data_IF_253115585938
#
_entry.id   IF_253115585938
#
_cell.length_a   1.000
_cell.length_b   1.000
_cell.length_c   1.000
_cell.angle_alpha   90.00
_cell.angle_beta   90.00
_cell.angle_gamma   90.00
#
_symmetry.space_group_name_H-M   'P 1'
#
loop_
_entity.id
_entity.type
_entity.pdbx_description
1 polymer ?
#
# COMPACT_ATOMS: atom_id res chain seq x y z
N UNK A 1 42.99 30.34 18.15
CA UNK A 1 42.68 30.77 16.88
C UNK A 1 41.17 31.27 17.18
N UNK A 2 40.60 31.97 17.06
CA UNK A 2 39.58 32.87 17.22
C UNK A 2 38.75 32.79 16.46
N UNK A 3 37.30 31.68 16.48
CA UNK A 3 36.64 31.22 15.64
C UNK A 3 35.91 32.81 14.74
N UNK A 4 35.47 32.39 13.27
CA UNK A 4 34.03 33.62 12.92
C UNK A 4 32.99 33.39 13.76
N UNK A 5 32.43 34.56 13.59
CA UNK A 5 30.85 35.22 14.72
C UNK A 5 29.80 34.09 13.80
N UNK A 6 29.20 33.68 14.59
CA UNK A 6 28.11 32.75 14.51
C UNK A 6 28.56 31.36 14.14
N UNK A 7 30.31 30.50 14.08
CA UNK A 7 30.64 29.25 14.27
C UNK A 7 30.42 28.75 14.98
N UNK A 8 30.00 29.11 16.22
CA UNK A 8 30.39 28.49 17.73
C UNK A 8 31.39 28.22 18.69
N UNK A 9 31.32 27.84 19.56
CA UNK A 9 32.38 27.87 20.39
C UNK A 9 32.82 26.10 20.88
N UNK A 10 34.07 26.11 21.03
CA UNK A 10 34.98 25.09 21.59
C UNK A 10 35.73 25.47 22.38
N UNK A 11 35.57 24.71 24.02
CA UNK A 11 36.60 24.88 24.88
C UNK A 11 36.43 23.54 25.95
N UNK A 12 37.84 23.93 26.53
CA UNK A 12 38.16 22.45 27.77
C UNK A 12 37.13 22.62 29.08
N UNK A 13 36.31 21.50 29.21
CA UNK A 13 35.69 21.65 30.60
C UNK A 13 36.40 20.91 32.05
N UNK A 14 36.42 21.58 33.09
CA UNK A 14 37.64 21.53 34.43
C UNK A 14 36.75 19.62 34.56
N UNK A 15 37.90 19.86 35.26
CA UNK A 15 37.66 18.44 35.84
C UNK A 15 38.62 16.59 34.97
N UNK A 16 38.80 15.79 35.74
CA UNK A 16 39.14 14.60 35.11
C UNK A 16 38.03 13.97 33.86
N UNK A 17 37.71 14.39 32.94
CA UNK A 17 37.20 13.73 32.17
C UNK A 17 37.57 13.59 30.93
N UNK A 18 37.11 12.23 30.38
CA UNK A 18 37.46 11.16 29.28
C UNK A 18 37.20 12.23 27.94
N UNK A 19 36.52 13.01 27.69
CA UNK A 19 35.91 14.00 26.79
C UNK A 19 36.13 15.01 26.95
N UNK A 20 36.63 15.96 27.55
CA UNK A 20 37.13 17.03 27.90
C UNK A 20 36.58 18.44 27.60
N UNK A 21 36.76 17.98 25.78
CA UNK A 21 36.70 19.33 25.15
C UNK A 21 34.62 19.08 24.84
N UNK A 22 34.06 20.59 24.85
CA UNK A 22 32.62 20.80 24.53
C UNK A 22 32.96 21.42 23.52
N UNK A 23 31.86 21.21 22.10
CA UNK A 23 31.13 21.97 21.07
C UNK A 23 30.27 22.41 21.38
N UNK A 24 29.44 23.60 20.77
CA UNK A 24 28.41 24.74 21.51
C UNK A 24 28.24 25.46 20.39
N UNK A 25 27.31 25.40 19.59
CA UNK A 25 26.36 26.76 18.71
C UNK A 25 25.56 27.17 19.28
N UNK A 26 25.52 28.72 19.15
CA UNK A 26 24.69 29.25 19.56
C UNK A 26 23.02 29.16 18.71
N UNK A 27 21.91 29.06 19.65
CA UNK A 27 20.55 28.29 19.25
C UNK A 27 19.57 29.74 18.95
N UNK A 28 19.82 30.58 19.89
CA UNK A 28 18.94 31.85 20.06
C UNK A 28 19.28 32.73 21.22
N UNK A 29 19.05 33.83 21.65
CA UNK A 29 18.90 34.21 23.12
C UNK A 29 17.20 34.21 23.48
N UNK A 30 17.08 34.07 24.51
CA UNK A 30 15.68 34.38 25.63
C UNK A 30 16.12 35.44 26.62
N UNK A 31 14.97 36.36 26.90
CA UNK A 31 15.02 37.45 27.98
C UNK A 31 14.68 37.29 29.31
N UNK A 32 15.13 36.58 30.06
CA UNK A 32 14.56 36.40 31.51
C UNK A 32 13.53 37.51 32.14
N UNK A 33 12.25 36.93 32.29
CA UNK A 33 11.15 37.76 32.32
C UNK A 33 11.38 38.34 33.92
N UNK A 34 12.20 38.04 34.69
CA UNK A 34 12.66 38.64 36.42
C UNK A 34 13.39 39.64 36.02
N UNK A 35 14.41 39.17 35.21
CA UNK A 35 15.89 40.11 35.22
C UNK A 35 16.34 41.00 34.40
N UNK A 36 15.21 41.03 33.18
CA UNK A 36 14.87 41.90 31.75
C UNK A 36 16.61 41.70 31.13
N UNK A 37 17.60 40.02 31.77
CA UNK A 37 18.92 39.99 30.83
C UNK A 37 18.81 39.33 29.78
N UNK A 38 18.95 39.32 28.88
CA UNK A 38 19.41 38.41 27.84
C UNK A 38 20.33 37.24 28.17
N UNK A 39 19.57 36.02 28.02
CA UNK A 39 20.31 34.67 28.01
C UNK A 39 20.78 33.82 27.26
N UNK A 40 21.83 33.64 26.56
CA UNK A 40 22.43 33.12 25.47
C UNK A 40 22.16 31.34 25.53
N UNK A 41 21.06 31.12 24.67
CA UNK A 41 20.93 29.60 24.45
C UNK A 41 21.63 28.94 23.24
N UNK A 42 22.12 27.85 23.95
CA UNK A 42 23.33 26.96 23.26
C UNK A 42 22.60 25.52 22.77
N UNK A 43 23.04 24.65 21.91
CA UNK A 43 22.87 23.41 21.26
C UNK A 43 24.28 22.86 21.55
N UNK A 44 24.54 21.83 22.25
CA UNK A 44 25.49 21.27 22.51
C UNK A 44 26.01 20.02 21.01
N UNK A 45 27.03 20.78 20.42
CA UNK A 45 26.85 19.68 19.40
C UNK A 45 27.62 18.34 19.72
N UNK A 46 28.46 18.50 21.33
CA UNK A 46 29.39 17.13 21.38
C UNK A 46 30.25 16.92 22.75
N UNK A 47 30.90 16.30 23.49
CA UNK A 47 31.92 15.97 23.83
C UNK A 47 33.19 15.34 23.47
N UNK A 48 34.35 15.96 23.04
CA UNK A 48 35.24 15.35 22.54
C UNK A 48 36.71 14.94 23.47
N UNK A 49 37.85 13.84 22.78
CA UNK A 49 38.76 13.50 23.68
C UNK A 49 39.66 14.63 23.31
N UNK A 50 39.76 15.55 22.25
CA UNK A 50 40.38 16.36 21.59
C UNK A 50 40.10 17.60 21.20
N UNK A 51 40.72 18.71 21.15
CA UNK A 51 40.35 20.07 20.57
C UNK A 51 40.13 20.38 19.12
N UNK A 52 40.86 19.39 18.73
CA UNK A 52 40.76 18.95 16.95
C UNK A 52 39.34 19.05 16.41
N UNK A 53 39.09 17.24 17.78
CA UNK A 53 38.23 16.33 17.21
C UNK A 53 36.71 17.39 17.56
N UNK A 54 36.51 18.17 18.48
CA UNK A 54 35.41 18.65 18.44
C UNK A 54 34.79 20.44 17.68
N UNK A 55 36.36 20.53 17.13
CA UNK A 55 36.28 21.65 15.46
C UNK A 55 35.84 21.06 14.79
N UNK A 56 36.36 19.54 14.17
CA UNK A 56 35.57 18.88 12.70
C UNK A 56 34.15 18.76 13.00
N UNK A 57 33.72 18.23 14.59
CA UNK A 57 32.63 17.96 14.40
C UNK A 57 31.99 19.23 14.67
N UNK A 58 31.94 20.64 15.00
CA UNK A 58 31.51 22.01 15.05
C UNK A 58 31.26 22.38 13.42
N UNK A 59 32.55 22.57 12.82
CA UNK A 59 32.44 22.65 11.33
C UNK A 59 31.34 21.69 10.36
N UNK A 60 31.31 20.44 11.19
CA UNK A 60 30.43 19.48 9.92
C UNK A 60 28.95 19.72 10.65
N UNK A 61 28.97 20.16 11.88
CA UNK A 61 27.15 20.84 12.54
C UNK A 61 27.16 22.07 11.66
N UNK A 62 27.81 22.73 11.24
CA UNK A 62 27.90 24.60 10.06
C UNK A 62 27.59 23.57 8.75
N UNK A 63 28.63 23.31 8.58
CA UNK A 63 28.32 22.51 6.87
C UNK A 63 26.57 21.89 6.85
N UNK A 64 26.57 21.14 7.85
CA UNK A 64 24.89 20.31 8.56
C UNK A 64 23.93 20.44 9.27
N UNK A 65 23.88 21.85 9.68
CA UNK A 65 22.97 22.14 10.95
C UNK A 65 21.65 21.46 10.93
N UNK A 66 21.83 19.96 11.21
CA UNK A 66 20.65 19.10 11.69
C UNK A 66 20.46 19.11 13.43
N UNK A 67 19.29 19.36 14.14
CA UNK A 67 19.14 19.29 15.59
C UNK A 67 19.87 18.52 16.07
N UNK A 68 20.53 18.50 17.08
CA UNK A 68 21.38 17.44 17.88
C UNK A 68 20.18 16.64 18.56
N UNK A 69 19.00 17.11 19.15
CA UNK A 69 17.89 15.84 19.32
C UNK A 69 17.91 15.14 17.73
N UNK A 70 17.48 15.69 16.83
CA UNK A 70 17.48 14.94 16.02
C UNK A 70 18.26 13.98 15.14
N UNK A 71 19.60 14.12 15.99
CA UNK A 71 20.96 13.15 15.90
C UNK A 71 20.90 12.02 16.83
N UNK A 72 19.97 12.04 17.93
CA UNK A 72 19.85 11.13 18.91
C UNK A 72 18.38 9.85 17.99
N UNK A 73 17.42 10.25 17.33
CA UNK A 73 16.37 9.56 16.51
C UNK A 73 17.21 8.30 15.98
N UNK A 74 16.51 7.07 16.63
CA UNK A 74 17.01 6.02 15.81
C UNK A 74 15.94 5.83 14.87
N UNK A 75 16.19 4.59 14.10
CA UNK A 75 15.53 3.82 12.92
C UNK A 75 13.98 3.81 13.30
N UNK A 76 13.98 3.10 14.45
CA UNK A 76 12.60 2.62 15.24
C UNK A 76 12.09 4.18 15.42
N UNK A 77 12.40 4.69 16.27
CA UNK A 77 11.79 5.92 16.42
C UNK A 77 10.74 6.76 15.51
N UNK A 78 11.82 6.50 14.17
CA UNK A 78 11.00 7.46 12.53
C UNK A 78 9.88 6.30 12.28
N UNK A 79 10.15 5.17 12.67
CA UNK A 79 9.28 4.38 11.80
C UNK A 79 7.69 4.29 13.11
N UNK A 80 8.05 4.66 14.31
CA UNK A 80 6.75 4.82 14.95
C UNK A 80 6.37 5.86 15.06
N UNK A 81 6.80 7.54 15.32
CA UNK A 81 6.39 8.17 14.91
C UNK A 81 5.44 8.31 13.37
N UNK A 82 5.92 7.65 11.94
CA UNK A 82 5.78 8.08 10.90
C UNK A 82 4.75 6.76 10.87
N UNK A 83 4.42 5.92 11.29
CA UNK A 83 3.47 4.60 11.52
C UNK A 83 1.83 5.33 11.90
N UNK A 84 2.32 6.03 13.22
CA UNK A 84 1.30 6.83 14.08
C UNK A 84 0.33 8.17 13.45
N UNK A 85 1.20 8.31 12.39
CA UNK A 85 0.35 9.51 11.62
C UNK A 85 0.07 8.53 10.23
N UNK A 86 0.46 8.16 9.70
CA UNK A 86 0.32 7.08 8.51
C UNK A 86 -0.93 6.13 8.36
N UNK A 87 -0.56 5.13 9.49
CA UNK A 87 -1.39 3.99 9.53
C UNK A 87 -3.12 4.12 9.49
N UNK A 88 -3.47 5.35 10.35
CA UNK A 88 -5.24 5.81 10.08
C UNK A 88 -5.34 6.40 8.80
N UNK A 89 -4.42 6.76 8.10
CA UNK A 89 -4.62 7.10 6.86
C UNK A 89 -4.94 6.18 5.36
N UNK A 90 -4.69 4.91 5.72
CA UNK A 90 -4.28 3.95 4.49
C UNK A 90 -5.36 2.64 5.37
N UNK A 91 -5.74 1.50 4.28
CA UNK A 91 -6.51 0.41 4.26
C UNK A 91 -5.44 -0.53 5.63
N UNK A 92 -6.03 -1.61 6.43
CA UNK A 92 -5.71 -2.34 7.11
C UNK A 92 -4.63 -3.46 6.56
N UNK A 93 -4.97 -3.91 5.02
CA UNK A 93 -4.10 -4.55 4.02
C UNK A 93 -2.66 -3.78 4.31
N UNK A 94 -2.50 -2.88 4.15
CA UNK A 94 -1.82 -1.71 3.79
C UNK A 94 -0.66 -1.57 5.59
N UNK A 95 -1.31 -1.20 6.47
CA UNK A 95 -0.85 -1.57 8.12
C UNK A 95 0.02 -2.99 8.29
N UNK A 96 -0.36 -4.01 7.40
CA UNK A 96 -0.30 -5.42 7.98
C UNK A 96 1.17 -5.88 6.49
N UNK A 97 1.11 -5.11 5.60
CA UNK A 97 2.03 -5.61 4.64
C UNK A 97 3.36 -4.09 5.35
N UNK A 98 3.43 -3.04 6.04
CA UNK A 98 3.94 -2.29 6.65
C UNK A 98 4.48 -3.11 7.58
N UNK A 99 3.61 -3.66 8.73
CA UNK A 99 4.02 -4.69 9.73
C UNK A 99 5.08 -5.67 9.33
N UNK A 100 5.03 -6.34 8.33
CA UNK A 100 5.29 -7.32 8.41
C UNK A 100 6.71 -7.01 7.23
N UNK A 101 6.95 -5.80 6.60
CA UNK A 101 7.89 -5.19 6.03
C UNK A 101 8.92 -4.66 7.32
N UNK A 102 8.51 -3.86 8.75
CA UNK A 102 9.42 -3.42 9.27
C UNK A 102 9.94 -5.02 9.98
N UNK A 103 9.20 -5.63 9.96
CA UNK A 103 9.82 -7.03 11.13
C UNK A 103 10.84 -7.28 10.59
N UNK A 104 11.52 -6.53 9.18
CA UNK A 104 13.04 -7.44 8.32
C UNK A 104 13.82 -6.45 8.55
N UNK A 105 13.49 -5.32 9.71
CA UNK A 105 14.60 -3.83 10.13
C UNK A 105 15.23 -4.54 11.65
N UNK A 106 15.07 -5.33 12.44
CA UNK A 106 15.54 -5.47 13.86
C UNK A 106 17.17 -4.92 13.47
N UNK A 107 18.20 -5.24 12.69
CA UNK A 107 19.31 -5.11 12.78
C UNK A 107 19.16 -3.58 13.02
N UNK A 108 18.53 -2.54 12.56
CA UNK A 108 18.52 -1.23 12.05
C UNK A 108 17.89 -0.39 13.47
N UNK A 109 16.60 -1.20 13.86
CA UNK A 109 15.57 -0.37 14.48
C UNK A 109 16.51 0.48 15.59
N UNK A 110 17.72 0.11 16.48
CA UNK A 110 18.56 0.83 17.49
C UNK A 110 19.59 1.96 17.01
N UNK A 111 19.69 1.88 15.24
CA UNK A 111 20.63 2.28 14.84
C UNK A 111 20.17 4.45 14.84
N UNK A 112 21.12 4.70 15.00
CA UNK A 112 20.56 6.28 14.39
C UNK A 112 20.32 6.75 13.12
N UNK A 113 19.35 7.17 13.57
CA UNK A 113 18.79 7.64 11.90
C UNK A 113 19.79 8.28 10.62
N UNK A 114 20.39 9.37 11.44
CA UNK A 114 21.59 9.63 10.66
C UNK A 114 22.43 8.70 10.07
N UNK A 115 22.85 7.80 10.71
CA UNK A 115 23.97 6.69 10.68
C UNK A 115 23.55 6.15 9.92
N UNK A 116 22.27 5.70 9.13
CA UNK A 116 22.23 4.16 8.52
C UNK A 116 22.37 5.09 7.03
N UNK A 117 23.35 4.41 6.58
CA UNK A 117 23.52 3.93 5.07
C UNK A 117 23.17 3.32 3.90
N UNK A 118 23.35 3.32 2.87
CA UNK A 118 22.77 2.92 1.83
C UNK A 118 22.88 1.34 1.66
N UNK A 119 24.50 0.72 2.22
CA UNK A 119 24.64 -0.01 2.85
C UNK A 119 24.09 -0.95 3.40
N UNK A 120 23.53 -0.07 4.80
CA UNK A 120 22.90 -0.94 5.86
C UNK A 120 21.08 -1.12 5.34
N UNK A 121 20.85 -0.78 4.57
CA UNK A 121 19.37 -1.30 3.40
C UNK A 121 19.28 -1.90 2.76
N UNK A 122 20.70 -2.12 2.12
CA UNK A 122 21.42 -3.07 1.27
C UNK A 122 20.95 -4.60 1.90
N UNK A 123 22.14 -4.35 3.06
CA UNK A 123 22.11 -5.60 3.92
C UNK A 123 21.07 -6.48 4.53
N UNK A 124 19.94 -5.63 4.73
CA UNK A 124 18.41 -5.78 4.80
C UNK A 124 17.94 -6.83 3.67
N UNK A 125 17.90 -6.15 2.64
CA UNK A 125 17.33 -6.55 1.62
C UNK A 125 17.90 -7.90 1.12
N UNK A 126 19.51 -8.25 1.32
CA UNK A 126 20.24 -8.99 0.75
C UNK A 126 19.74 -9.91 1.81
N UNK A 127 19.81 -10.78 2.98
CA UNK A 127 19.75 -11.50 4.42
C UNK A 127 18.49 -11.54 4.64
N UNK A 128 17.30 -10.84 4.08
CA UNK A 128 16.26 -10.95 4.37
C UNK A 128 15.82 -12.55 3.69
N UNK A 129 16.33 -13.15 2.89
CA UNK A 129 15.37 -14.46 2.06
C UNK A 129 14.49 -13.98 1.16
N UNK A 130 13.91 -12.61 1.28
CA UNK A 130 12.63 -12.54 0.39
C UNK A 130 12.54 -12.18 -0.38
N UNK A 131 11.43 -12.99 -1.29
CA UNK A 131 11.59 -12.11 -3.06
C UNK A 131 11.03 -11.01 -3.40
N UNK A 132 11.06 -10.95 -4.11
CA UNK A 132 10.87 -9.57 -4.67
C UNK A 132 9.69 -8.49 -4.84
N UNK A 133 8.07 -9.39 -4.54
CA UNK A 133 7.20 -8.37 -4.13
C UNK A 133 7.30 -8.13 -2.65
N UNK A 134 7.71 -9.26 -1.77
CA UNK A 134 8.15 -8.09 -0.66
C UNK A 134 9.16 -7.41 -0.47
N UNK A 135 10.09 -7.66 -0.88
CA UNK A 135 11.01 -6.88 -0.96
C UNK A 135 10.55 -5.26 -1.94
N UNK A 136 10.19 -5.36 -2.56
CA UNK A 136 9.08 -4.13 -3.20
C UNK A 136 8.76 -3.32 -1.79
N UNK A 137 7.75 -4.60 -0.78
CA UNK A 137 6.70 -3.20 -0.22
C UNK A 137 8.03 -2.62 0.64
N UNK A 138 8.91 -3.44 1.31
CA UNK A 138 10.61 -2.83 2.22
C UNK A 138 10.92 -1.50 1.74
N UNK A 139 11.28 -1.80 0.34
CA UNK A 139 11.67 -0.35 -0.15
C UNK A 139 10.63 0.39 -0.35
N UNK A 140 9.42 0.34 -0.63
CA UNK A 140 8.27 1.52 -0.78
C UNK A 140 8.21 2.00 1.08
N UNK A 141 8.30 0.65 2.21
CA UNK A 141 8.65 1.65 3.87
C UNK A 141 9.41 2.27 4.08
N UNK A 142 11.07 2.02 3.64
CA UNK A 142 11.68 2.77 3.61
C UNK A 142 11.88 4.17 2.73
N UNK A 143 11.41 4.29 2.06
CA UNK A 143 10.67 5.08 0.94
C UNK A 143 9.79 6.58 1.68
N UNK A 144 9.02 6.19 2.21
CA UNK A 144 7.82 6.43 3.25
C UNK A 144 8.62 6.99 4.37
N UNK A 145 9.47 6.58 4.94
CA UNK A 145 9.93 7.21 6.52
C UNK A 145 11.46 7.41 6.25
N UNK A 146 12.00 8.14 5.37
CA UNK A 146 13.08 8.69 5.00
C UNK A 146 12.25 9.87 4.19
N UNK A 147 10.92 9.72 3.45
CA UNK A 147 10.24 11.06 3.08
C UNK A 147 9.51 11.58 4.33
N UNK A 148 9.54 10.89 5.45
CA UNK A 148 9.05 11.46 6.64
C UNK A 148 10.28 12.21 7.61
N UNK A 149 11.39 11.57 7.49
CA UNK A 149 12.26 11.97 8.14
C UNK A 149 13.27 13.50 7.19
N UNK A 150 13.16 13.27 6.11
CA UNK A 150 13.18 14.82 5.53
C UNK A 150 12.26 15.85 5.55
N UNK A 151 10.98 15.63 5.61
CA UNK A 151 10.12 16.72 6.25
C UNK A 151 10.03 16.97 7.42
N UNK A 152 10.38 16.24 8.85
CA UNK A 152 10.47 16.60 9.76
C UNK A 152 12.36 17.14 9.80
N UNK A 153 12.94 17.26 9.01
CA UNK A 153 14.29 17.71 9.14
C UNK A 153 15.06 16.66 9.95
N UNK A 154 14.89 15.42 10.65
CA UNK A 154 15.41 14.64 10.91
C UNK A 154 17.06 14.39 10.20
N UNK A 155 17.13 14.49 8.41
CA UNK A 155 18.16 14.31 7.78
C UNK A 155 17.65 14.87 6.46
N UNK A 156 19.13 15.77 6.19
CA UNK A 156 18.66 16.56 4.50
C UNK A 156 18.56 15.60 3.55
N UNK A 157 17.64 15.98 2.04
CA UNK A 157 17.42 15.68 1.20
C UNK A 157 17.81 14.44 0.49
N UNK A 158 19.23 14.96 0.37
CA UNK A 158 20.05 14.61 -0.35
C UNK A 158 20.63 13.28 0.53
N UNK A 159 20.04 12.91 1.53
CA UNK A 159 20.85 11.89 2.34
C UNK A 159 19.54 10.13 2.12
N UNK A 160 18.77 11.00 0.74
CA UNK A 160 17.67 9.89 0.85
C UNK A 160 18.17 9.43 -0.42
N UNK A 161 18.67 8.13 -0.22
CA UNK A 161 18.89 7.46 -1.31
C UNK A 161 18.70 6.10 -1.41
N UNK A 162 16.95 5.72 -0.65
CA UNK A 162 15.91 4.57 -0.96
C UNK A 162 16.14 4.31 -2.56
N UNK A 163 16.23 5.23 -3.24
CA UNK A 163 15.99 5.05 -4.60
C UNK A 163 17.11 4.01 -5.50
N UNK A 164 18.97 4.05 -4.83
CA UNK A 164 19.32 3.30 -5.17
C UNK A 164 19.34 1.84 -4.71
N UNK A 165 18.09 1.54 -3.67
CA UNK A 165 18.27 0.77 -3.39
C UNK A 165 17.77 -0.97 -3.96
N UNK A 166 18.72 -1.70 -4.46
CA UNK A 166 18.74 -2.95 -5.67
C UNK A 166 17.80 -3.91 -4.72
N UNK A 167 16.42 -4.14 -5.43
CA UNK A 167 15.76 -5.23 -5.11
C UNK A 167 15.69 -6.13 -6.19
N UNK A 168 16.02 -6.15 -7.32
CA UNK A 168 15.78 -6.79 -8.56
C UNK A 168 16.15 -8.60 -8.58
N UNK A 169 17.36 -8.63 -8.04
CA UNK A 169 18.11 -9.57 -8.06
C UNK A 169 17.21 -10.74 -7.20
N UNK A 170 16.12 -10.53 -6.51
CA UNK A 170 15.79 -11.67 -5.40
C UNK A 170 14.60 -12.35 -6.17
N UNK A 171 14.31 -12.29 -7.55
CA UNK A 171 13.29 -12.91 -8.16
C UNK A 171 11.96 -13.18 -7.57
N UNK A 172 10.97 -13.47 -8.15
CA UNK A 172 9.70 -13.87 -7.78
C UNK A 172 9.16 -15.16 -7.89
N UNK A 173 10.00 -16.44 -6.74
CA UNK A 173 9.52 -17.69 -7.54
C UNK A 173 7.86 -18.56 -7.42
N UNK A 174 7.38 -17.35 -6.83
CA UNK A 174 6.10 -17.54 -6.74
C UNK A 174 5.16 -16.96 -7.67
N UNK A 175 5.96 -16.26 -8.66
CA UNK A 175 5.20 -15.88 -9.78
C UNK A 175 4.27 -16.85 -10.61
N UNK A 176 2.75 -16.00 -10.10
CA UNK A 176 1.55 -16.87 -10.49
C UNK A 176 1.53 -15.79 -12.11
N UNK A 177 1.34 -16.64 -12.81
CA UNK A 177 1.06 -16.10 -14.49
C UNK A 177 -0.83 -16.10 -14.08
N UNK A 178 -1.32 -15.08 -14.48
CA UNK A 178 -2.46 -14.76 -14.61
C UNK A 178 -2.81 -14.96 -16.39
N UNK A 179 -4.09 -15.76 -15.92
CA UNK A 179 -4.03 -16.26 -17.23
C UNK A 179 -5.86 -16.39 -17.07
N UNK A 180 -6.49 -15.77 -18.16
CA UNK A 180 -7.83 -16.34 -18.28
C UNK A 180 -8.39 -17.82 -18.50
N UNK A 181 -9.66 -18.06 -18.05
CA UNK A 181 -10.22 -19.27 -17.60
C UNK A 181 -10.07 -19.29 -19.51
N UNK A 182 -9.75 -20.14 -19.82
CA UNK A 182 -10.00 -21.07 -21.26
C UNK A 182 -11.30 -20.84 -21.99
N UNK A 183 -12.19 -20.86 -23.12
CA UNK A 183 -13.32 -21.10 -23.26
C UNK A 183 -13.91 -22.79 -23.11
N UNK A 184 -12.95 -23.56 -22.82
CA UNK A 184 -13.10 -25.39 -22.45
C UNK A 184 -13.47 -25.50 -20.94
N UNK A 185 -12.66 -24.48 -19.62
CA UNK A 185 -12.78 -24.77 -18.93
C UNK A 185 -13.90 -23.56 -18.65
N UNK A 186 -14.63 -22.54 -19.21
CA UNK A 186 -15.42 -21.91 -19.20
C UNK A 186 -17.47 -22.64 -18.92
N UNK A 187 -16.76 -23.15 -20.70
CA UNK A 187 -17.85 -24.56 -20.93
C UNK A 187 -18.02 -25.89 -19.45
N UNK A 188 -16.82 -25.90 -18.84
CA UNK A 188 -16.87 -26.92 -17.78
C UNK A 188 -17.87 -26.56 -16.47
N UNK A 189 -17.50 -25.07 -16.10
CA UNK A 189 -18.00 -23.91 -15.12
C UNK A 189 -19.58 -24.30 -15.75
N UNK A 190 -20.10 -24.00 -16.85
CA UNK A 190 -21.28 -24.25 -17.12
C UNK A 190 -22.04 -25.74 -16.98
N UNK A 191 -21.26 -26.67 -17.65
CA UNK A 191 -21.93 -28.53 -17.65
C UNK A 191 -22.65 -28.12 -16.37
N UNK A 192 -21.41 -28.00 -14.89
CA UNK A 192 -21.59 -28.72 -13.50
C UNK A 192 -22.53 -27.61 -12.57
N UNK A 193 -22.52 -26.27 -13.14
CA UNK A 193 -23.30 -25.42 -12.01
C UNK A 193 -24.39 -25.37 -11.43
N UNK A 194 -25.29 -26.79 -11.71
CA UNK A 194 -26.07 -27.43 -10.84
C UNK A 194 -25.53 -28.32 -10.02
N UNK A 195 -24.76 -28.70 -9.85
CA UNK A 195 -24.16 -29.91 -8.93
C UNK A 195 -23.78 -28.94 -7.57
N UNK A 196 -23.24 -28.30 -7.72
CA UNK A 196 -22.53 -27.07 -6.28
C UNK A 196 -23.09 -25.43 -7.04
N UNK A 197 -24.30 -25.19 -6.30
CA UNK A 197 -24.44 -23.62 -6.87
C UNK A 197 -23.24 -22.42 -6.29
N UNK A 198 -22.42 -22.64 -6.03
CA UNK A 198 -21.19 -21.53 -5.65
C UNK A 198 -20.40 -21.66 -7.33
N UNK A 199 -20.55 -22.51 -8.09
CA UNK A 199 -20.01 -22.66 -8.75
C UNK A 199 -20.88 -21.32 -10.25
N UNK A 200 -21.91 -21.10 -9.91
CA UNK A 200 -22.87 -19.90 -10.37
C UNK A 200 -21.91 -18.45 -9.59
N UNK A 201 -21.94 -18.73 -8.79
CA UNK A 201 -21.09 -17.35 -8.74
C UNK A 201 -19.77 -16.99 -9.24
N UNK A 202 -18.68 -18.19 -9.75
CA UNK A 202 -17.88 -18.02 -10.50
C UNK A 202 -18.15 -17.88 -11.94
N UNK A 203 -19.44 -17.82 -12.43
CA UNK A 203 -19.55 -17.78 -13.73
C UNK A 203 -19.84 -16.32 -13.62
N UNK A 204 -20.94 -15.46 -12.63
CA UNK A 204 -21.30 -14.11 -12.03
C UNK A 204 -20.29 -13.13 -12.10
N UNK A 205 -18.88 -13.76 -11.79
CA UNK A 205 -17.76 -13.16 -11.53
C UNK A 205 -16.88 -12.91 -12.80
N UNK A 206 -17.47 -13.96 -13.97
CA UNK A 206 -16.83 -13.78 -15.39
C UNK A 206 -17.74 -13.28 -16.08
N UNK A 207 -18.92 -13.41 -16.12
CA UNK A 207 -19.97 -12.38 -17.19
C UNK A 207 -20.35 -11.18 -16.31
N UNK A 208 -19.77 -10.48 -14.84
CA UNK A 208 -19.71 -9.30 -14.83
C UNK A 208 -18.29 -8.33 -14.46
N UNK A 209 -17.38 -9.23 -14.80
CA UNK A 209 -15.94 -8.73 -14.64
C UNK A 209 -15.65 -8.20 -13.11
N UNK A 210 -16.41 -8.03 -12.14
CA UNK A 210 -16.49 -7.41 -10.77
C UNK A 210 -15.07 -8.41 -9.99
N UNK A 211 -14.57 -7.51 -9.35
CA UNK A 211 -14.06 -7.82 -8.63
C UNK A 211 -14.64 -8.71 -7.73
N UNK A 212 -14.24 -10.05 -6.53
CA UNK A 212 -14.75 -11.22 -5.92
C UNK A 212 -14.90 -10.44 -4.39
N UNK A 213 -14.53 -9.18 -4.09
CA UNK A 213 -14.91 -8.44 -2.97
C UNK A 213 -16.31 -7.53 -3.39
N UNK A 214 -15.84 -7.13 -4.00
CA UNK A 214 -17.08 -6.59 -5.02
C UNK A 214 -18.49 -6.81 -4.69
N UNK A 215 -18.67 -8.23 -5.38
CA UNK A 215 -19.83 -9.54 -5.23
C UNK A 215 -20.24 -9.92 -3.99
N UNK A 216 -18.78 -10.39 -2.99
CA UNK A 216 -19.09 -10.82 -1.57
C UNK A 216 -19.92 -9.81 -1.16
N UNK A 217 -19.58 -8.12 -1.37
CA UNK A 217 -20.38 -7.11 -0.51
C UNK A 217 -21.50 -6.21 -1.33
N UNK A 218 -21.97 -7.10 -1.93
CA UNK A 218 -22.83 -6.93 -3.05
C UNK A 218 -24.39 -6.43 -2.08
N UNK A 219 -24.71 -5.56 -1.33
CA UNK A 219 -26.02 -5.20 -0.65
C UNK A 219 -27.45 -5.71 -1.53
N UNK A 220 -28.58 -6.27 -1.45
CA UNK A 220 -29.91 -6.62 -2.13
C UNK A 220 -30.31 -5.19 -2.65
N UNK A 221 -29.93 -4.41 -1.54
CA UNK A 221 -30.68 -2.80 -1.81
C UNK A 221 -29.63 -2.28 -3.02
N UNK A 222 -28.76 -2.56 -3.62
CA UNK A 222 -27.68 -1.92 -4.71
C UNK A 222 -28.16 -2.67 -5.96
N UNK A 223 -29.08 -3.67 -6.12
CA UNK A 223 -29.28 -4.42 -6.72
C UNK A 223 -30.50 -4.62 -7.87
N UNK A 224 -30.50 -4.24 -8.93
CA UNK A 224 -31.93 -3.67 -9.49
C UNK A 224 -32.16 -4.86 -10.88
N UNK A 225 -32.94 -5.92 -10.05
CA UNK A 225 -33.00 -6.83 -11.48
C UNK A 225 -33.90 -6.58 -11.91
N UNK A 226 -34.88 -5.34 -11.93
CA UNK A 226 -36.17 -5.18 -13.46
C UNK A 226 -34.97 -4.60 -14.42
N UNK A 227 -34.22 -3.65 -13.81
CA UNK A 227 -33.10 -2.77 -14.88
C UNK A 227 -31.99 -3.19 -15.55
N UNK A 228 -31.75 -4.82 -14.50
CA UNK A 228 -30.53 -5.77 -14.58
C UNK A 228 -29.59 -5.19 -14.62
N UNK A 229 -29.24 -4.20 -13.36
CA UNK A 229 -28.10 -3.66 -13.08
C UNK A 229 -27.86 -4.29 -11.36
N UNK A 230 -26.37 -3.53 -10.82
CA UNK A 230 -26.25 -3.05 -9.55
C UNK A 230 -25.05 -2.54 -9.31
N UNK A 231 -25.03 -1.64 -7.97
CA UNK A 231 -23.94 -0.14 -7.81
C UNK A 231 -23.51 -0.95 -6.78
N UNK A 232 -22.07 -0.44 -7.19
CA UNK A 232 -21.20 -0.72 -6.40
C UNK A 232 -20.49 0.90 -5.74
N UNK A 233 -20.98 0.67 -4.55
CA UNK A 233 -21.07 1.89 -3.77
C UNK A 233 -19.66 1.48 -3.33
N UNK A 234 -18.77 0.93 -2.87
CA UNK A 234 -17.66 1.17 -1.51
C UNK A 234 -16.49 0.39 -2.88
N UNK A 235 -15.72 1.00 -3.37
CA UNK A 235 -14.47 0.17 -4.07
C UNK A 235 -13.27 0.44 -3.62
N UNK A 236 -11.93 0.16 -3.81
CA UNK A 236 -10.59 0.25 -3.28
C UNK A 236 -10.10 1.45 -4.00
N UNK A 237 -10.89 1.48 -5.00
CA UNK A 237 -10.16 3.00 -6.16
C UNK A 237 -11.60 3.62 -6.62
N UNK A 238 -11.42 4.96 -6.71
CA UNK A 238 -13.12 5.91 -6.86
C UNK A 238 -13.22 5.22 -8.30
N UNK A 239 -12.68 4.49 -9.57
CA UNK A 239 -13.22 4.18 -10.25
C UNK A 239 -13.92 2.86 -10.75
N UNK A 240 -13.54 2.56 -9.00
CA UNK A 240 -14.55 1.36 -9.06
C UNK A 240 -15.75 1.59 -8.26
N UNK A 241 -16.39 2.13 -7.81
CA UNK A 241 -17.55 2.53 -7.31
C UNK A 241 -18.02 2.97 -8.90
N UNK A 242 -18.91 2.32 -9.45
CA UNK A 242 -20.07 2.15 -10.77
C UNK A 242 -21.47 1.50 -10.79
N UNK A 243 -22.08 1.69 -11.67
CA UNK A 243 -23.02 0.94 -11.92
C UNK A 243 -22.55 -0.35 -12.71
N UNK A 244 -22.83 -1.77 -12.51
CA UNK A 244 -22.34 -2.82 -13.46
C UNK A 244 -23.24 -3.49 -13.86
N UNK A 245 -23.49 -3.70 -15.11
CA UNK A 245 -24.70 -4.74 -16.07
C UNK A 245 -24.76 -6.22 -15.43
N UNK A 246 -25.78 -6.41 -15.54
CA UNK A 246 -25.89 -8.03 -15.24
C UNK A 246 -26.58 -8.62 -16.57
N UNK A 247 -25.70 -9.43 -17.07
CA UNK A 247 -25.58 -10.53 -18.64
C UNK A 247 -27.03 -11.45 -18.37
N UNK A 248 -27.58 -11.47 -19.49
CA UNK A 248 -28.68 -12.69 -19.46
C UNK A 248 -28.49 -13.83 -19.34
N UNK A 249 -27.52 -14.11 -19.21
CA UNK A 249 -26.92 -15.47 -18.91
C UNK A 249 -26.62 -15.71 -17.46
N UNK A 250 -26.07 -14.89 -16.90
CA UNK A 250 -25.95 -15.35 -15.03
C UNK A 250 -27.14 -14.12 -14.48
N UNK A 251 -28.17 -13.48 -15.58
CA UNK A 251 -29.53 -13.25 -14.38
C UNK A 251 -30.32 -14.00 -13.78
N UNK A 252 -30.64 -15.38 -13.99
CA UNK A 252 -31.25 -16.22 -12.99
C UNK A 252 -30.07 -16.37 -11.88
N UNK A 253 -29.00 -16.66 -12.11
CA UNK A 253 -28.17 -16.65 -10.84
C UNK A 253 -28.87 -15.98 -9.48
N UNK A 254 -28.50 -14.23 -10.27
CA UNK A 254 -28.65 -13.10 -9.52
C UNK A 254 -30.34 -13.06 -8.95
N UNK A 255 -31.14 -13.58 -9.37
CA UNK A 255 -32.25 -13.77 -9.36
C UNK A 255 -32.88 -15.03 -8.03
N UNK A 256 -31.82 -15.73 -8.25
CA UNK A 256 -31.62 -16.96 -7.40
C UNK A 256 -31.34 -16.79 -6.15
N UNK A 257 -29.74 -15.94 -6.07
CA UNK A 257 -29.37 -15.72 -4.93
C UNK A 257 -30.06 -14.21 -3.99
N UNK A 258 -30.67 -13.52 -4.84
CA UNK A 258 -31.32 -12.59 -4.22
C UNK A 258 -32.73 -12.98 -3.51
N UNK A 259 -33.74 -14.00 -4.04
CA UNK A 259 -34.63 -14.39 -3.52
C UNK A 259 -33.81 -15.58 -2.15
N UNK A 260 -32.79 -16.08 -2.35
CA UNK A 260 -32.81 -17.27 -1.10
C UNK A 260 -32.72 -17.03 -0.12
N UNK A 261 -32.52 -16.27 0.79
CA UNK A 261 -33.00 -15.89 1.99
C UNK A 261 -32.96 -14.27 2.58
N UNK A 262 -33.19 -13.83 3.78
CA UNK A 262 -33.07 -12.64 4.44
C UNK A 262 -31.88 -11.69 4.18
N UNK A 263 -30.98 -12.46 3.97
CA UNK A 263 -29.61 -11.73 4.16
C UNK A 263 -29.29 -10.62 3.20
N UNK A 264 -29.00 -9.52 4.07
CA UNK A 264 -28.87 -8.14 3.71
C UNK A 264 -28.05 -8.55 2.27
N UNK A 265 -26.94 -9.00 2.00
CA UNK A 265 -25.97 -8.85 1.22
C UNK A 265 -26.40 -10.11 0.15
N UNK A 266 -26.29 -10.04 -1.12
CA UNK A 266 -26.85 -10.65 -2.40
C UNK A 266 -26.31 -12.67 -1.86
N UNK A 267 -25.08 -12.64 -1.98
CA UNK A 267 -24.47 -13.67 -1.51
C UNK A 267 -24.30 -13.86 -0.21
N UNK A 268 -24.78 -15.44 0.66
CA UNK A 268 -24.67 -15.58 1.86
C UNK A 268 -23.92 -17.08 2.05
N UNK A 269 -23.22 -17.16 3.29
CA UNK A 269 -23.02 -18.82 3.44
C UNK A 269 -24.28 -19.60 3.82
N UNK A 270 -24.24 -20.71 3.96
CA UNK A 270 -25.46 -21.54 4.29
C UNK A 270 -26.43 -21.31 5.20
N UNK A 271 -25.53 -20.65 6.68
CA UNK A 271 -26.13 -19.98 7.56
C UNK A 271 -27.35 -18.65 7.34
N UNK A 272 -27.05 -18.21 5.82
CA UNK A 272 -27.70 -16.81 5.61
C UNK A 272 -26.90 -15.53 6.28
N UNK A 273 -25.70 -15.72 6.61
CA UNK A 273 -24.42 -14.73 7.04
C UNK A 273 -23.87 -13.99 5.47
N UNK A 274 -23.18 -13.18 6.02
CA UNK A 274 -22.15 -12.09 5.30
C UNK A 274 -21.08 -13.24 4.79
N UNK A 275 -20.55 -12.95 3.76
CA UNK A 275 -19.20 -13.74 3.25
C UNK A 275 -18.02 -12.85 3.42
N UNK A 276 -17.11 -13.44 4.59
CA UNK A 276 -15.87 -12.76 4.60
C UNK A 276 -14.80 -13.19 2.89
N UNK A 277 -14.32 -12.83 2.69
CA UNK A 277 -13.12 -13.07 1.72
C UNK A 277 -12.21 -14.56 2.00
N UNK A 278 -12.07 -14.61 3.30
CA UNK A 278 -10.74 -15.72 3.40
C UNK A 278 -11.59 -17.14 3.65
N UNK A 279 -12.91 -17.08 4.05
CA UNK A 279 -13.73 -18.04 4.48
C UNK A 279 -14.16 -18.35 2.61
N UNK A 280 -14.65 -17.38 2.12
CA UNK A 280 -15.35 -18.04 0.59
C UNK A 280 -14.04 -18.22 -0.50
N UNK A 281 -12.52 -18.24 -0.05
CA UNK A 281 -11.58 -18.33 -0.86
C UNK A 281 -11.10 -20.09 -0.20
N UNK A 282 -10.89 -19.98 1.03
CA UNK A 282 -10.58 -21.49 1.70
C UNK A 282 -11.80 -22.69 1.15
N UNK A 283 -13.11 -22.45 1.87
CA UNK A 283 -14.27 -23.16 2.15
C UNK A 283 -14.84 -23.26 0.28
N UNK A 284 -14.93 -22.68 0.12
CA UNK A 284 -15.66 -22.50 -1.70
C UNK A 284 -14.84 -22.15 -3.05
N UNK A 285 -14.35 -20.96 -2.81
CA UNK A 285 -13.58 -20.97 -4.38
C UNK A 285 -12.09 -22.12 -4.56
N UNK A 286 -11.42 -22.72 -3.66
CA UNK A 286 -10.26 -23.71 -3.72
C UNK A 286 -10.65 -25.03 -4.15
N UNK A 287 -11.58 -25.52 -3.15
CA UNK A 287 -12.22 -26.58 -3.50
C UNK A 287 -12.47 -27.18 -4.80
N UNK A 288 -13.73 -25.94 -5.36
CA UNK A 288 -14.42 -25.95 -6.54
C UNK A 288 -13.69 -26.48 -7.61
N UNK A 289 -12.64 -24.73 -7.76
CA UNK A 289 -11.50 -25.18 -8.66
C UNK A 289 -10.69 -26.01 -8.76
N UNK A 290 -10.16 -27.01 -8.00
CA UNK A 290 -9.17 -27.60 -7.69
C UNK A 290 -10.28 -29.22 -8.30
N UNK A 291 -11.40 -29.08 -7.67
CA UNK A 291 -12.11 -30.14 -8.26
C UNK A 291 -12.51 -30.34 -9.93
N UNK A 292 -12.43 -29.41 -10.26
CA UNK A 292 -12.61 -29.17 -12.30
C UNK A 292 -10.76 -29.54 -12.40
N UNK A 293 -9.99 -29.77 -11.75
CA UNK A 293 -8.51 -29.33 -12.18
C UNK A 293 -8.02 -28.25 -12.84
N UNK A 294 -8.45 -27.08 -12.39
CA UNK A 294 -8.01 -26.12 -12.59
C UNK A 294 -7.23 -25.17 -11.52
N UNK A 295 -6.56 -24.02 -11.87
CA UNK A 295 -5.55 -23.35 -11.58
C UNK A 295 -5.81 -21.75 -11.54
N UNK A 296 -6.96 -21.46 -10.69
CA UNK A 296 -6.97 -19.93 -11.20
C UNK A 296 -7.70 -19.08 -9.74
N UNK A 297 -7.15 -18.28 -9.85
CA UNK A 297 -7.90 -17.24 -8.71
C UNK A 297 -8.67 -16.54 -8.74
N UNK A 298 -9.66 -15.89 -8.06
CA UNK A 298 -10.79 -15.24 -8.42
C UNK A 298 -10.71 -13.98 -9.04
N UNK A 299 -9.46 -13.47 -8.91
CA UNK A 299 -9.19 -11.94 -9.61
C UNK A 299 -8.72 -12.47 -11.93
N UNK A 300 -9.12 -13.80 -11.85
CA UNK A 300 -8.32 -14.17 -13.05
C UNK A 300 -10.10 -14.78 -13.78
N UNK A 301 -11.23 -14.84 -13.33
CA UNK A 301 -12.76 -13.69 -13.66
C UNK A 301 -13.12 -12.60 -14.67
N UNK A 302 -12.25 -12.28 -14.03
CA UNK A 302 -12.57 -10.77 -14.33
C UNK A 302 -11.47 -10.22 -15.63
N UNK A 303 -9.95 -10.97 -15.14
CA UNK A 303 -9.33 -11.58 -17.00
C UNK A 303 -10.12 -11.60 -17.94
N UNK A 304 -10.84 -12.85 -17.73
CA UNK A 304 -11.61 -13.44 -18.84
C UNK A 304 -13.01 -12.98 -18.78
N UNK A 305 -13.44 -12.19 -18.43
CA UNK A 305 -14.53 -11.12 -18.60
C UNK A 305 -13.36 -10.09 -19.61
N UNK A 306 -13.04 -9.60 -19.38
CA UNK A 306 -11.80 -8.65 -20.24
C UNK A 306 -11.59 -8.86 -21.35
N UNK A 307 -10.81 -10.71 -21.73
CA UNK A 307 -10.83 -10.78 -22.90
C UNK A 307 -12.31 -11.20 -23.85
N UNK A 308 -13.26 -11.84 -23.08
CA UNK A 308 -14.08 -12.04 -23.95
C UNK A 308 -14.50 -10.91 -24.49
N UNK A 309 -15.07 -9.81 -23.77
CA UNK A 309 -15.41 -8.92 -23.95
C UNK A 309 -14.42 -8.16 -25.26
N UNK A 310 -13.16 -7.93 -25.29
CA UNK A 310 -12.51 -7.33 -26.41
C UNK A 310 -12.57 -8.51 -27.48
N UNK A 311 -13.01 -9.93 -27.52
CA UNK A 311 -12.68 -10.52 -28.81
C UNK A 311 -13.86 -10.80 -29.04
N UNK A 312 -15.14 -10.28 -28.47
CA UNK A 312 -16.29 -9.56 -28.98
C UNK A 312 -16.88 -8.44 -29.59
N UNK A 313 -15.40 -7.73 -29.34
CA UNK A 313 -15.06 -6.46 -30.46
C UNK A 313 -16.25 -5.25 -29.81
N UNK A 314 -15.78 -5.42 -28.30
CA UNK A 314 -16.56 -4.18 -27.49
C UNK A 314 -15.50 -3.14 -27.53
N UNK A 315 -15.60 -1.89 -27.14
CA UNK A 315 -14.68 -1.02 -27.03
C UNK A 315 -13.66 -0.89 -25.32
N UNK A 316 -12.31 -0.25 -25.84
CA UNK A 316 -11.67 -0.73 -24.63
C UNK A 316 -11.88 0.57 -23.64
N UNK A 317 -12.74 1.69 -24.08
CA UNK A 317 -13.62 2.24 -23.24
C UNK A 317 -14.57 1.87 -22.57
N UNK A 318 -15.74 1.07 -23.14
CA UNK A 318 -16.92 0.28 -22.72
C UNK A 318 -16.10 -0.92 -21.80
N UNK A 319 -15.31 -1.76 -21.70
CA UNK A 319 -14.82 -2.86 -21.33
C UNK A 319 -13.89 -2.16 -19.62
N UNK A 320 -13.56 -0.89 -19.58
CA UNK A 320 -13.00 -0.33 -18.94
C UNK A 320 -14.52 -0.02 -17.69
N UNK A 321 -15.06 1.15 -18.12
CA UNK A 321 -16.31 1.32 -17.35
C UNK A 321 -17.14 0.09 -16.95
N UNK A 322 -17.33 -1.09 -17.75
CA UNK A 322 -17.52 -2.08 -16.98
C UNK A 322 -17.05 -2.65 -15.80
N UNK A 323 -15.90 -3.15 -15.94
CA UNK A 323 -15.00 -3.56 -15.04
C UNK A 323 -14.63 -2.66 -13.88
N UNK A 324 -14.47 -1.47 -14.36
CA UNK A 324 -14.13 0.00 -13.37
C UNK A 324 -12.36 -0.23 -12.88
N UNK A 325 -11.96 -0.25 -14.60
CA UNK A 325 -10.51 0.55 -14.48
C UNK A 325 -10.43 2.03 -14.07
N UNK A 326 -9.53 2.11 -13.97
CA UNK A 326 -8.92 3.57 -14.16
C UNK A 326 -8.31 4.14 -15.60
N UNK A 327 -9.04 5.20 -16.50
CA UNK A 327 -8.30 5.76 -17.33
C UNK A 327 -7.39 6.61 -17.67
N UNK A 328 -6.15 6.42 -18.44
CA UNK A 328 -5.32 7.04 -18.48
C UNK A 328 -5.44 8.20 -19.44
N UNK A 329 -6.05 9.17 -18.45
CA UNK A 329 -5.88 10.60 -18.98
C UNK A 329 -7.45 11.19 -18.24
N UNK A 330 -7.18 12.87 -18.25
CA UNK A 330 -8.48 13.92 -17.89
C UNK A 330 -9.66 13.26 -18.78
N UNK A 331 -9.44 13.62 -20.18
CA UNK A 331 -10.49 12.94 -21.38
C UNK A 331 -11.39 12.38 -21.26
N UNK A 332 -10.88 10.84 -20.52
CA UNK A 332 -11.23 9.70 -20.42
C UNK A 332 -12.03 9.87 -19.19
N UNK A 333 -11.62 10.81 -17.92
CA UNK A 333 -12.65 10.38 -16.62
C UNK A 333 -13.81 11.43 -17.01
N UNK A 334 -14.06 12.74 -18.05
CA UNK A 334 -15.14 13.54 -17.68
C UNK A 334 -16.25 13.58 -18.43
N UNK A 335 -15.59 12.79 -19.66
CA UNK A 335 -16.56 13.22 -20.96
C UNK A 335 -17.31 12.15 -21.71
N UNK A 336 -17.04 10.75 -21.04
CA UNK A 336 -17.77 9.52 -21.40
C UNK A 336 -18.80 8.86 -20.32
N UNK A 337 -19.91 9.59 -20.31
CA UNK A 337 -21.42 8.63 -19.83
C UNK A 337 -21.87 7.83 -21.15
N UNK A 338 -22.08 6.35 -20.24
CA UNK A 338 -22.74 6.09 -20.77
C UNK A 338 -24.23 5.19 -20.01
N UNK A 339 -24.97 5.39 -21.16
CA UNK A 339 -26.37 4.54 -20.24
C UNK A 339 -25.95 3.23 -20.29
N UNK A 340 -26.92 2.33 -18.73
CA UNK A 340 -27.07 1.40 -18.32
C UNK A 340 -27.31 0.24 -19.27
N UNK A 341 -28.18 0.83 -20.74
CA UNK A 341 -28.49 -0.04 -21.55
C UNK A 341 -27.67 -0.35 -22.85
N UNK A 342 -26.76 0.60 -22.70
CA UNK A 342 -25.36 0.09 -23.95
C UNK A 342 -24.58 -0.70 -22.97
N UNK A 343 -24.27 -0.63 -21.72
CA UNK A 343 -23.58 -1.41 -21.13
C UNK A 343 -24.01 -2.81 -20.79
N UNK A 344 -25.41 -2.84 -20.79
CA UNK A 344 -26.18 -4.29 -20.87
C UNK A 344 -25.86 -5.00 -22.05
N UNK A 345 -26.16 -4.19 -23.43
CA UNK A 345 -25.56 -4.51 -24.57
C UNK A 345 -24.48 -4.64 -24.99
N UNK A 346 -23.73 -4.42 -24.59
CA UNK A 346 -22.27 -4.91 -24.36
C UNK A 346 -21.76 -5.84 -23.66
N UNK A 347 -22.49 -6.09 -22.63
CA UNK A 347 -22.05 -7.60 -21.73
C UNK A 347 -22.83 -8.89 -22.20
N UNK A 348 -23.96 -8.10 -22.81
CA UNK A 348 -24.46 -9.74 -23.76
C UNK A 348 -24.33 -10.23 -24.76
N UNK A 349 -23.00 -9.54 -25.49
CA UNK A 349 -21.95 -9.91 -26.59
C UNK A 349 -21.11 -11.31 -26.10
N UNK A 350 -21.14 -11.23 -24.81
CA UNK A 350 -20.22 -12.82 -24.08
C UNK A 350 -20.76 -13.78 -23.63
#
# INVERSE_FOLDING_TARGET
MKLPNGFGTVYKLSGNRRNPYVAKKTKGWEIDPKTGKSKQLYTVVGYYPTRKEALTALAEFNANPYDVDAAKVTFEDVYERWSDEHFPTVSDSNVKGYRAAWALCDKLARMRFVDVKLDHLQMVVDESGKNYPTLRKLKILFGLMYKYAVIHEIIPKERNLVEYLDIKKAGNPNAYNREPFSKTEVAKLWDVKDSNIYYTVILMLIYTGCRIGELLDLKKENVNLEERYFKIVASKTAAGIRTAPISEKVYPFFEYWYNLNDCEYLLSTPEGEHFKYRNYYDSYWSPLIETLGMKHRPHDTRHTCISMLAVAGVSDKVIKKIVGHKGQGVTEVVYTHFEIEELIDAINKI
#
